data_IF_609921832936
#
_entry.id   IF_609921832936
#
_cell.length_a   1.000
_cell.length_b   1.000
_cell.length_c   1.000
_cell.angle_alpha   90.00
_cell.angle_beta   90.00
_cell.angle_gamma   90.00
#
_symmetry.space_group_name_H-M   'P 1'
#
loop_
_entity.id
_entity.type
_entity.pdbx_description
1 polymer ?
#
# COMPACT_ATOMS: atom_id res chain seq x y z
N UNK A 1 -22.73 -65.80 -3.30
CA UNK A 1 -23.27 -65.53 -4.40
C UNK A 1 -23.61 -64.32 -4.67
N UNK A 2 -23.45 -63.03 -5.33
CA UNK A 2 -22.45 -62.99 -6.54
C UNK A 2 -21.27 -62.29 -6.28
N UNK A 3 -20.35 -62.16 -6.36
CA UNK A 3 -19.14 -62.04 -7.25
C UNK A 3 -18.32 -60.79 -7.90
N UNK A 4 -17.24 -60.49 -7.31
CA UNK A 4 -16.10 -59.74 -7.54
C UNK A 4 -15.81 -58.22 -8.61
N UNK A 5 -17.02 -58.92 -9.75
CA UNK A 5 -16.92 -57.99 -10.97
C UNK A 5 -17.62 -56.57 -11.75
N UNK A 6 -18.24 -56.16 -10.18
CA UNK A 6 -19.30 -55.09 -10.33
C UNK A 6 -17.89 -54.00 -9.18
N UNK A 7 -17.39 -53.85 -9.09
CA UNK A 7 -16.65 -52.63 -8.30
C UNK A 7 -15.32 -52.12 -9.09
N UNK A 8 -15.06 -52.69 -10.70
CA UNK A 8 -14.10 -52.03 -11.50
C UNK A 8 -14.44 -51.29 -12.67
N UNK A 9 -16.00 -51.09 -12.80
CA UNK A 9 -16.76 -50.63 -13.96
C UNK A 9 -16.97 -49.14 -13.45
N UNK A 10 -16.78 -48.68 -11.98
CA UNK A 10 -16.75 -46.96 -11.81
C UNK A 10 -15.91 -46.71 -12.25
N UNK A 11 -14.73 -47.15 -11.84
CA UNK A 11 -12.90 -46.45 -11.96
C UNK A 11 -13.14 -46.32 -13.52
N UNK A 12 -13.22 -47.28 -14.06
CA UNK A 12 -12.92 -46.47 -15.63
C UNK A 12 -13.42 -46.16 -16.55
N UNK A 13 -14.93 -45.37 -16.01
CA UNK A 13 -15.77 -44.18 -16.29
C UNK A 13 -15.68 -42.78 -15.87
N UNK A 14 -14.43 -42.57 -15.23
CA UNK A 14 -14.18 -41.47 -15.19
C UNK A 14 -13.01 -40.85 -15.66
N UNK A 15 -11.71 -41.57 -15.87
CA UNK A 15 -10.72 -41.69 -16.89
C UNK A 15 -10.69 -41.69 -18.22
N UNK A 16 -11.80 -41.88 -18.89
CA UNK A 16 -12.20 -41.77 -20.52
C UNK A 16 -12.96 -39.91 -20.59
N UNK A 17 -13.32 -39.27 -19.54
CA UNK A 17 -13.94 -37.80 -19.49
C UNK A 17 -11.85 -37.41 -19.51
N UNK A 18 -11.80 -37.45 -18.83
CA UNK A 18 -10.28 -36.73 -18.75
C UNK A 18 -9.35 -36.22 -19.81
N UNK A 19 -9.17 -37.21 -21.04
CA UNK A 19 -7.85 -37.42 -22.29
C UNK A 19 -8.82 -36.68 -23.57
N UNK A 20 -9.86 -36.33 -23.19
CA UNK A 20 -10.52 -35.93 -24.87
C UNK A 20 -10.90 -34.27 -24.75
N UNK A 21 -9.95 -32.91 -24.14
CA UNK A 21 -10.01 -31.85 -23.81
C UNK A 21 -8.73 -31.00 -24.07
N UNK A 22 -7.66 -31.67 -24.01
CA UNK A 22 -6.58 -31.47 -24.28
C UNK A 22 -5.42 -32.27 -25.35
N UNK A 23 -5.57 -31.25 -26.94
CA UNK A 23 -5.45 -31.23 -28.13
C UNK A 23 -6.15 -31.94 -29.26
N UNK A 24 -7.43 -31.11 -29.59
CA UNK A 24 -7.48 -30.94 -31.25
C UNK A 24 -8.50 -29.52 -31.25
N UNK A 25 -8.42 -28.68 -32.43
CA UNK A 25 -8.89 -28.18 -32.72
C UNK A 25 -9.50 -26.84 -32.14
N UNK A 26 -8.30 -25.67 -32.45
CA UNK A 26 -7.96 -24.99 -33.64
C UNK A 26 -8.55 -25.28 -34.41
N UNK A 27 -10.14 -24.50 -34.81
CA UNK A 27 -10.91 -23.83 -35.95
C UNK A 27 -12.04 -23.59 -35.18
N UNK A 28 -12.22 -22.13 -35.84
CA UNK A 28 -13.68 -21.39 -35.90
C UNK A 28 -14.32 -20.72 -34.12
N UNK A 29 -13.98 -19.68 -34.22
CA UNK A 29 -14.69 -18.80 -34.36
C UNK A 29 -14.13 -17.26 -33.95
N UNK A 30 -14.31 -16.89 -34.90
CA UNK A 30 -14.04 -15.69 -35.02
C UNK A 30 -15.09 -14.46 -34.75
N UNK A 31 -14.76 -13.95 -33.52
CA UNK A 31 -15.22 -12.80 -33.09
C UNK A 31 -14.32 -11.68 -33.93
N UNK A 32 -14.85 -10.80 -34.41
CA UNK A 32 -14.42 -10.16 -34.94
C UNK A 32 -14.81 -8.51 -33.97
N UNK A 33 -13.82 -7.87 -33.44
CA UNK A 33 -14.17 -6.82 -33.10
C UNK A 33 -12.79 -5.81 -33.86
N UNK A 34 -12.88 -5.16 -35.04
CA UNK A 34 -12.03 -4.31 -35.62
C UNK A 34 -12.66 -2.89 -34.70
N UNK A 35 -12.03 -2.53 -33.98
CA UNK A 35 -11.88 -0.84 -33.54
C UNK A 35 -11.18 -0.24 -34.83
N UNK A 36 -12.23 0.16 -35.81
CA UNK A 36 -11.73 0.85 -36.92
C UNK A 36 -11.87 2.35 -35.89
N UNK A 37 -10.86 2.80 -35.65
CA UNK A 37 -10.89 4.11 -35.75
C UNK A 37 -11.05 4.78 -36.81
N UNK A 38 -11.99 5.66 -36.92
CA UNK A 38 -12.73 6.80 -37.93
C UNK A 38 -11.49 7.79 -37.52
N UNK A 39 -10.88 7.95 -38.53
CA UNK A 39 -9.91 9.21 -38.68
C UNK A 39 -11.80 10.40 -38.79
N UNK A 40 -11.16 11.09 -37.47
CA UNK A 40 -12.00 12.72 -37.29
C UNK A 40 -10.62 13.30 -37.26
N UNK A 41 -10.40 14.26 -38.69
CA UNK A 41 -9.66 15.19 -38.80
C UNK A 41 -10.22 16.52 -37.94
N UNK A 42 -9.61 16.90 -37.23
CA UNK A 42 -9.50 18.49 -35.98
C UNK A 42 -10.23 18.58 -34.89
N UNK A 43 -9.00 18.55 -34.21
CA UNK A 43 -8.59 19.99 -33.10
C UNK A 43 -7.41 19.76 -32.27
N UNK A 44 -6.10 20.32 -32.21
CA UNK A 44 -5.36 20.45 -31.55
C UNK A 44 -6.13 20.65 -29.99
N UNK A 45 -5.86 19.55 -29.40
CA UNK A 45 -6.00 19.44 -28.12
C UNK A 45 -4.14 20.00 -27.10
N UNK A 46 -3.71 20.61 -26.88
CA UNK A 46 -2.30 20.19 -26.76
C UNK A 46 -2.03 20.15 -24.58
N UNK A 47 -2.41 18.46 -24.93
CA UNK A 47 -1.95 18.26 -24.27
C UNK A 47 -1.39 17.18 -23.49
N UNK A 48 0.34 17.21 -23.93
CA UNK A 48 1.24 15.88 -23.85
C UNK A 48 1.67 16.31 -22.18
N UNK A 49 0.88 16.05 -21.58
CA UNK A 49 1.85 15.96 -19.60
C UNK A 49 1.97 14.49 -19.95
N UNK A 50 3.04 14.00 -19.85
CA UNK A 50 3.43 13.01 -20.56
C UNK A 50 3.12 11.97 -19.10
N UNK A 51 2.25 10.34 -19.74
CA UNK A 51 2.02 9.58 -18.76
C UNK A 51 3.35 9.05 -18.29
N UNK A 52 4.49 9.02 -18.44
CA UNK A 52 5.59 8.66 -17.84
C UNK A 52 6.10 9.68 -16.60
N UNK A 53 5.44 10.75 -16.29
CA UNK A 53 5.94 11.82 -15.03
C UNK A 53 5.20 11.92 -14.50
N UNK A 54 3.98 11.02 -14.72
CA UNK A 54 2.96 10.79 -13.07
C UNK A 54 3.14 9.04 -12.33
N UNK A 55 4.09 8.86 -13.14
CA UNK A 55 4.37 7.59 -12.32
C UNK A 55 5.89 7.78 -11.66
N UNK A 56 6.82 8.76 -11.48
CA UNK A 56 7.92 8.84 -10.97
C UNK A 56 7.45 8.81 -9.60
N UNK A 57 8.58 8.68 -8.64
CA UNK A 57 8.20 9.01 -7.32
C UNK A 57 8.15 10.20 -6.86
N UNK A 58 7.73 10.53 -5.70
CA UNK A 58 7.60 11.96 -5.22
C UNK A 58 9.13 12.39 -5.25
N UNK A 59 9.43 13.78 -6.14
CA UNK A 59 10.83 14.00 -5.61
C UNK A 59 11.01 14.42 -3.86
N UNK A 60 10.98 14.06 -2.95
CA UNK A 60 11.62 14.54 -1.61
C UNK A 60 12.26 14.20 -0.75
N UNK A 61 13.24 14.64 -0.29
CA UNK A 61 14.25 14.14 0.79
C UNK A 61 13.49 13.44 1.53
N UNK A 62 14.38 12.49 2.40
CA UNK A 62 13.87 11.57 2.67
C UNK A 62 15.04 12.02 4.36
N UNK A 63 14.29 12.27 6.07
CA UNK A 63 14.79 12.43 6.53
C UNK A 63 14.72 11.52 7.72
N UNK A 64 15.22 11.43 8.76
CA UNK A 64 15.00 10.57 9.86
C UNK A 64 14.65 10.80 11.47
N UNK A 65 13.58 10.63 11.50
CA UNK A 65 13.23 10.98 12.87
C UNK A 65 13.06 10.16 13.88
N UNK A 66 12.92 10.53 15.28
CA UNK A 66 12.62 9.39 16.02
C UNK A 66 11.17 9.18 15.79
N UNK A 67 11.31 7.60 16.07
CA UNK A 67 9.17 7.47 16.43
C UNK A 67 8.20 8.35 17.30
N UNK A 68 9.61 8.60 18.42
CA UNK A 68 8.62 9.32 19.69
C UNK A 68 8.70 10.98 19.34
N UNK A 69 9.09 11.41 18.55
CA UNK A 69 8.77 12.78 17.96
C UNK A 69 7.05 13.02 17.08
N UNK A 70 7.01 11.90 16.36
CA UNK A 70 6.06 12.17 15.64
C UNK A 70 4.23 11.41 16.19
N UNK A 71 3.47 12.60 15.73
CA UNK A 71 2.41 12.46 16.60
C UNK A 71 1.20 11.73 15.96
N UNK A 72 0.52 10.72 15.91
CA UNK A 72 -0.33 9.96 15.18
C UNK A 72 -1.86 10.20 15.62
N UNK A 73 -2.46 10.59 14.68
CA UNK A 73 -3.61 10.91 14.84
C UNK A 73 -5.17 10.87 14.84
N UNK A 74 -4.67 9.06 14.31
CA UNK A 74 -5.53 8.12 14.06
C UNK A 74 -5.30 7.32 14.81
N UNK A 75 -6.26 5.91 15.12
CA UNK A 75 -6.26 4.49 15.46
C UNK A 75 -5.42 3.29 14.23
N UNK A 76 -4.56 2.38 15.37
CA UNK A 76 -4.43 1.69 13.81
C UNK A 76 -5.53 0.37 13.80
N UNK A 77 -5.59 -0.40 12.71
CA UNK A 77 -6.35 -1.65 12.65
C UNK A 77 -4.98 -2.64 13.63
N UNK A 78 -5.30 -3.33 14.81
CA UNK A 78 -4.32 -4.28 15.00
C UNK A 78 -4.14 -5.10 14.65
N UNK A 79 -4.40 -5.99 13.74
CA UNK A 79 -4.49 -7.27 12.63
C UNK A 79 -2.90 -6.48 11.71
N UNK A 80 -3.47 -5.57 11.51
CA UNK A 80 -2.66 -4.98 10.17
C UNK A 80 -1.47 -4.65 10.51
N UNK A 81 -1.25 -3.83 11.88
CA UNK A 81 0.23 -3.56 12.71
C UNK A 81 0.44 -4.93 12.58
N UNK A 82 0.30 -5.91 13.43
CA UNK A 82 0.60 -7.59 13.49
C UNK A 82 1.40 -7.83 12.01
N UNK A 83 0.58 -8.18 11.30
CA UNK A 83 0.70 -8.62 10.10
C UNK A 83 2.19 -7.44 9.70
N UNK A 84 2.22 -6.17 9.47
CA UNK A 84 2.75 -5.26 8.86
C UNK A 84 4.62 -5.96 10.02
N UNK A 85 4.30 -5.84 11.26
CA UNK A 85 5.93 -6.06 12.08
C UNK A 85 6.10 -7.48 11.39
N UNK A 86 5.48 -8.63 11.50
CA UNK A 86 5.81 -9.40 10.80
C UNK A 86 6.70 -9.98 9.56
N UNK A 87 6.07 -8.84 8.71
CA UNK A 87 7.01 -8.60 7.63
C UNK A 87 7.66 -7.97 7.33
N UNK A 88 7.83 -6.75 8.61
CA UNK A 88 9.44 -6.11 8.78
C UNK A 88 10.22 -6.85 8.81
N UNK A 89 10.36 -7.55 10.17
CA UNK A 89 10.57 -8.84 11.02
C UNK A 89 11.82 -9.53 9.96
N UNK A 90 10.23 -10.34 8.77
CA UNK A 90 10.63 -11.40 7.80
C UNK A 90 11.96 -10.32 7.00
N UNK A 91 11.72 -9.32 6.26
CA UNK A 91 12.40 -8.82 5.30
C UNK A 91 13.89 -8.58 6.04
N UNK A 92 13.55 -8.02 7.07
CA UNK A 92 14.94 -6.99 7.67
C UNK A 92 14.67 -5.40 6.82
N UNK A 93 13.78 -5.12 6.45
CA UNK A 93 13.97 -4.11 5.67
C UNK A 93 12.87 -3.09 6.01
N UNK A 94 13.06 -1.74 5.87
CA UNK A 94 12.20 -0.79 5.91
C UNK A 94 11.72 -0.23 4.53
N UNK A 95 10.45 -0.47 4.06
CA UNK A 95 10.77 -0.14 2.57
C UNK A 95 10.20 1.18 2.05
N UNK A 96 8.87 1.75 3.01
CA UNK A 96 8.27 2.81 2.52
C UNK A 96 8.41 4.27 4.09
N UNK A 97 8.69 5.44 3.44
CA UNK A 97 8.76 6.54 4.36
C UNK A 97 7.24 6.97 5.06
N UNK A 98 7.57 7.21 6.47
CA UNK A 98 6.37 7.51 6.73
C UNK A 98 6.13 9.04 6.56
N UNK A 99 4.76 9.02 5.99
CA UNK A 99 4.58 10.88 5.45
C UNK A 99 4.19 11.91 6.64
N UNK A 100 4.75 12.92 7.15
CA UNK A 100 4.36 13.51 8.36
C UNK A 100 4.35 15.53 7.93
N UNK A 101 3.19 16.06 8.71
CA UNK A 101 3.89 17.36 8.56
C UNK A 101 4.34 17.93 9.40
N UNK A 102 5.34 18.98 8.37
CA UNK A 102 6.56 19.13 8.48
C UNK A 102 6.87 20.18 9.91
N UNK A 103 5.34 20.47 9.90
CA UNK A 103 4.84 22.19 11.15
C UNK A 103 4.89 21.37 12.14
N UNK A 104 4.53 20.22 12.56
CA UNK A 104 3.42 19.82 13.88
C UNK A 104 4.11 18.14 14.29
N UNK A 105 4.84 17.48 13.44
CA UNK A 105 5.15 16.06 13.41
C UNK A 105 3.78 15.38 13.19
N UNK A 106 2.59 15.75 12.89
CA UNK A 106 1.73 14.91 12.76
C UNK A 106 1.39 14.00 11.57
N UNK A 107 1.02 12.58 11.45
CA UNK A 107 1.25 11.65 10.60
C UNK A 107 0.12 11.83 9.63
N UNK A 108 0.41 11.84 8.44
CA UNK A 108 -0.08 12.02 7.00
C UNK A 108 -0.31 10.47 6.94
N UNK A 109 0.61 9.97 6.70
CA UNK A 109 0.32 8.15 6.01
C UNK A 109 1.43 7.39 6.79
N UNK A 110 0.69 6.38 7.24
CA UNK A 110 1.56 5.99 7.80
C UNK A 110 2.04 5.24 9.57
N UNK A 111 0.61 5.41 9.84
CA UNK A 111 0.30 5.13 11.43
C UNK A 111 0.49 3.88 11.98
N UNK A 112 0.01 2.65 11.28
CA UNK A 112 0.90 1.28 11.10
C UNK A 112 1.97 1.05 11.00
N UNK A 113 2.81 2.22 10.19
CA UNK A 113 4.48 1.53 10.34
C UNK A 113 4.96 2.19 11.69
N UNK A 114 4.56 3.69 12.38
CA UNK A 114 4.66 4.60 13.49
C UNK A 114 4.78 3.16 14.37
N UNK A 115 3.31 2.81 14.31
CA UNK A 115 3.18 1.55 15.56
C UNK A 115 4.14 0.58 15.98
N UNK A 116 4.61 -0.09 14.35
CA UNK A 116 5.27 -0.85 14.42
C UNK A 116 6.63 -0.44 14.37
N UNK A 117 7.62 0.56 14.39
CA UNK A 117 8.76 1.25 14.52
C UNK A 117 9.11 1.47 16.23
N UNK A 118 7.77 2.28 16.91
CA UNK A 118 7.64 1.92 18.76
C UNK A 118 7.84 0.80 18.86
N UNK A 119 7.34 -0.55 18.31
CA UNK A 119 7.14 -1.86 18.55
C UNK A 119 8.35 -2.93 19.36
N UNK A 120 9.05 -1.83 17.80
CA UNK A 120 10.63 -2.61 17.21
C UNK A 120 11.48 -2.12 18.17
N UNK A 121 11.83 -1.02 18.50
CA UNK A 121 12.27 -0.11 19.46
C UNK A 121 13.36 0.42 18.45
N UNK A 122 12.66 0.84 17.17
CA UNK A 122 13.53 1.65 16.83
C UNK A 122 14.18 2.95 16.94
N UNK A 123 15.43 3.69 16.42
CA UNK A 123 16.07 4.58 17.10
C UNK A 123 15.56 5.87 16.16
N UNK A 124 14.81 5.56 14.75
CA UNK A 124 15.15 6.48 14.10
C UNK A 124 13.89 6.00 13.00
N UNK A 125 13.66 6.50 11.97
CA UNK A 125 12.48 6.11 11.12
C UNK A 125 12.70 6.93 10.16
N UNK A 126 12.54 6.67 8.79
CA UNK A 126 12.57 7.17 7.09
C UNK A 126 11.14 8.09 7.35
N UNK A 127 11.56 9.40 6.96
CA UNK A 127 9.88 10.25 6.85
C UNK A 127 10.78 11.20 5.58
N UNK A 128 8.96 11.42 4.90
CA UNK A 128 9.22 12.57 3.97
C UNK A 128 7.82 13.76 5.00
N UNK A 129 8.97 14.94 4.81
CA UNK A 129 8.19 15.82 5.49
C UNK A 129 7.58 16.48 4.12
N UNK A 130 6.25 16.97 4.41
CA UNK A 130 5.29 17.62 3.65
C UNK A 130 4.53 19.19 4.42
N UNK A 131 3.94 19.75 3.65
CA UNK A 131 2.93 20.94 4.02
C UNK A 131 1.58 20.37 3.57
N UNK A 132 0.72 20.55 4.44
CA UNK A 132 -0.71 20.28 3.42
C UNK A 132 -1.56 20.79 2.61
N UNK A 133 -0.93 21.87 2.21
CA UNK A 133 -1.24 22.91 0.80
C UNK A 133 -0.55 21.94 -0.54
N UNK A 134 0.46 20.89 -0.15
CA UNK A 134 1.06 20.27 -1.20
C UNK A 134 0.57 18.57 -1.19
N UNK A 135 -0.63 18.41 -0.62
CA UNK A 135 -1.63 16.89 -0.39
C UNK A 135 -2.83 17.38 -0.48
N UNK A 136 -3.10 16.87 -1.15
CA UNK A 136 -4.67 16.95 -0.89
C UNK A 136 -5.42 15.87 -0.09
N UNK A 137 -6.02 17.02 0.92
CA UNK A 137 -6.71 16.08 1.88
C UNK A 137 -8.23 15.89 1.51
N UNK A 138 -8.60 14.64 2.00
CA UNK A 138 -9.88 14.28 2.03
C UNK A 138 -10.19 13.28 3.26
N UNK A 139 -11.62 14.04 4.08
CA UNK A 139 -12.06 14.22 5.16
C UNK A 139 -13.11 12.68 4.75
N UNK A 140 -12.68 11.60 5.50
CA UNK A 140 -13.53 10.09 4.96
C UNK A 140 -14.45 9.85 6.60
N UNK A 141 -13.83 10.26 7.91
CA UNK A 141 -14.58 10.34 8.83
C UNK A 141 -16.09 10.05 9.03
N UNK A 142 -16.92 8.87 9.30
CA UNK A 142 -18.25 8.86 9.18
C UNK A 142 -19.17 9.59 9.94
N UNK A 143 -18.92 10.11 10.75
CA UNK A 143 -20.18 11.08 11.31
C UNK A 143 -19.69 12.93 11.45
N UNK A 144 -18.44 13.56 10.63
CA UNK A 144 -18.37 14.97 10.97
C UNK A 144 -17.31 14.62 9.91
N UNK A 145 -17.20 16.01 9.03
CA UNK A 145 -16.01 16.66 8.18
C UNK A 145 -14.99 17.15 9.35
N UNK A 146 -13.69 16.49 8.73
CA UNK A 146 -12.88 16.87 9.05
C UNK A 146 -12.40 18.16 8.75
N UNK A 147 -10.77 18.68 9.21
CA UNK A 147 -9.94 19.35 8.32
C UNK A 147 -8.78 19.31 8.83
N UNK A 148 -7.62 19.58 8.26
CA UNK A 148 -6.27 19.65 8.45
C UNK A 148 -6.04 20.20 10.06
N UNK A 149 -6.37 21.30 10.48
CA UNK A 149 -6.63 22.11 11.36
C UNK A 149 -6.89 21.03 12.66
N UNK A 150 -8.03 20.51 12.68
CA UNK A 150 -8.88 19.56 13.41
C UNK A 150 -7.96 18.71 13.76
N UNK A 151 -7.30 17.90 12.91
CA UNK A 151 -6.49 16.82 12.59
C UNK A 151 -5.01 16.84 13.59
N UNK A 152 -4.83 18.14 13.33
CA UNK A 152 -3.49 18.43 13.61
C UNK A 152 -3.42 18.92 15.38
N UNK A 153 -4.67 19.69 16.11
CA UNK A 153 -5.16 19.79 16.91
C UNK A 153 -5.33 18.46 17.78
N UNK A 154 -5.88 17.60 17.47
CA UNK A 154 -5.98 16.14 17.63
C UNK A 154 -4.30 15.11 17.85
N UNK A 155 -3.81 15.34 17.48
CA UNK A 155 -2.78 14.80 17.07
C UNK A 155 -1.65 15.43 18.57
N UNK A 156 -1.84 17.08 18.45
CA UNK A 156 -1.40 18.21 19.96
C UNK A 156 -1.90 17.89 20.77
N UNK A 157 -3.27 17.00 21.12
CA UNK A 157 -4.16 16.82 21.93
C UNK A 157 -3.52 15.06 22.43
N UNK A 158 -2.65 14.28 21.62
CA UNK A 158 -2.33 12.86 21.73
C UNK A 158 -3.65 12.53 21.82
N UNK A 159 -4.64 12.75 20.83
CA UNK A 159 -5.61 12.39 20.77
C UNK A 159 -5.71 10.73 19.70
N UNK A 160 -6.47 10.64 19.40
CA UNK A 160 -6.51 9.68 18.12
C UNK A 160 -8.16 9.05 17.76
N UNK A 161 -8.46 9.90 16.22
CA UNK A 161 -9.83 9.71 15.55
C UNK A 161 -9.63 8.36 15.12
N UNK A 162 -11.05 7.52 15.35
CA UNK A 162 -11.13 6.07 14.22
C UNK A 162 -10.06 6.23 13.16
N UNK A 163 -9.94 4.52 13.40
CA UNK A 163 -8.68 3.96 11.91
C UNK A 163 -9.66 4.93 10.44
N UNK A 164 -8.66 4.99 9.37
CA UNK A 164 -8.97 5.39 8.50
C UNK A 164 -10.36 6.59 8.11
N UNK A 165 -9.86 7.70 9.24
CA UNK A 165 -10.39 8.91 9.29
C UNK A 165 -10.66 10.05 8.51
N UNK A 166 -9.22 10.18 7.88
CA UNK A 166 -8.88 11.00 6.94
C UNK A 166 -8.19 10.25 5.77
N UNK A 167 -8.08 10.63 4.52
CA UNK A 167 -7.38 10.68 3.45
C UNK A 167 -6.40 11.58 2.76
N UNK A 168 -5.05 11.34 2.69
CA UNK A 168 -4.00 12.10 2.14
C UNK A 168 -3.82 11.68 0.49
N UNK A 169 -3.85 12.74 0.09
CA UNK A 169 -4.02 11.93 -1.41
C UNK A 169 -2.55 13.12 -2.29
N UNK A 170 -1.84 11.88 -2.91
CA UNK A 170 -0.39 12.78 -2.74
C UNK A 170 -0.21 12.47 -4.57
N UNK A 171 0.44 13.66 -5.58
CA UNK A 171 0.28 14.01 -6.75
C UNK A 171 1.06 12.45 -7.29
N UNK A 172 2.00 12.03 -6.55
CA UNK A 172 3.20 11.30 -7.15
C UNK A 172 3.18 10.24 -5.83
N UNK A 173 3.04 8.80 -6.47
CA UNK A 173 3.80 7.57 -5.36
C UNK A 173 4.83 8.15 -4.69
N UNK A 174 4.53 8.06 -3.44
CA UNK A 174 5.76 8.05 -2.24
C UNK A 174 6.74 6.74 -2.85
N UNK A 175 8.41 6.92 -2.71
CA UNK A 175 9.50 6.56 -2.82
C UNK A 175 9.40 5.15 -1.78
N UNK A 176 10.24 4.26 -2.36
CA UNK A 176 11.07 3.33 -1.82
C UNK A 176 12.01 3.67 -1.42
N UNK A 177 12.51 3.38 -0.07
CA UNK A 177 13.48 3.47 0.56
C UNK A 177 14.56 2.35 0.75
N UNK A 178 13.74 0.98 0.99
CA UNK A 178 14.58 -0.28 1.28
C UNK A 178 15.95 -0.02 2.15
N UNK A 179 15.55 0.57 3.23
CA UNK A 179 16.40 0.29 4.41
C UNK A 179 16.80 -0.58 5.12
N UNK A 180 17.79 -1.34 5.66
CA UNK A 180 17.99 -2.10 6.42
C UNK A 180 17.20 -2.03 8.02
N UNK A 181 17.00 -2.94 8.50
CA UNK A 181 16.46 -2.45 10.53
C UNK A 181 17.86 -2.37 11.40
N UNK A 182 19.06 -2.79 10.72
CA UNK A 182 19.85 -2.67 11.72
C UNK A 182 20.83 -1.59 11.23
N UNK A 183 20.17 -0.39 10.71
CA UNK A 183 20.25 0.99 10.35
C UNK A 183 19.40 2.15 11.52
N UNK A 184 18.61 1.40 11.53
CA UNK A 184 17.29 2.37 12.20
C UNK A 184 17.65 2.09 13.84
N UNK A 185 17.79 0.95 14.19
CA UNK A 185 17.92 0.73 15.92
C UNK A 185 19.51 1.70 16.16
N UNK A 186 19.22 1.99 17.62
CA UNK A 186 20.69 2.75 17.79
C UNK A 186 21.89 1.58 17.99
N UNK A 187 22.87 1.63 17.67
CA UNK A 187 24.13 0.74 17.83
C UNK A 187 24.66 0.71 19.01
N UNK A 188 23.60 1.60 19.89
CA UNK A 188 25.00 1.62 21.54
C UNK A 188 24.11 0.26 22.13
N UNK A 189 23.62 -0.42 21.72
CA UNK A 189 23.17 -1.55 22.50
C UNK A 189 23.94 -2.89 22.06
N UNK A 190 25.02 -3.12 21.53
CA UNK A 190 26.36 -3.57 21.23
C UNK A 190 27.10 -4.07 22.05
N UNK A 191 27.42 -2.95 22.94
CA UNK A 191 28.53 -2.96 23.40
C UNK A 191 28.43 -3.21 24.68
N UNK A 192 27.42 -3.48 25.51
CA UNK A 192 27.01 -4.10 26.95
C UNK A 192 27.08 -5.78 26.56
#
# INVERSE_FOLDING_TARGET
MLSCSKRLALMAGIFLIMTFYHILILSVFTFSYSWSYRFFSGSSFTGNINFKEKRMPLNKSIHFLSPHDLKPNEEVLPERAVWLQKKVEQEQLWRVPITVDKQTNSIMDGHHRHLVACRLGLAKVPCILLDYDEVKFISTHPSRALTPKCVIEHANAGKRLPPKSTRHQFSRPLPNCNISLNLLVDNASYLE
#
